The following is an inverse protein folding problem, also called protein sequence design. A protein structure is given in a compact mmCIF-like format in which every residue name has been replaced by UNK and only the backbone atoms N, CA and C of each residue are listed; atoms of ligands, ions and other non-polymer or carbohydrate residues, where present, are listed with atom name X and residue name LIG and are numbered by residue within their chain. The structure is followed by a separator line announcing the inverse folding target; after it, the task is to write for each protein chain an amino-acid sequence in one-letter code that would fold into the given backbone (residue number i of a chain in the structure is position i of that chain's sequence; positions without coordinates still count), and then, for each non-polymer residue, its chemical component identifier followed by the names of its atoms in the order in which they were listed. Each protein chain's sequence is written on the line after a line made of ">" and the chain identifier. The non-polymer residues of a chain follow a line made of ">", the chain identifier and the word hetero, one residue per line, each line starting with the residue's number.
data_IF_716304680150
#
_entry.id   IF_716304680150
#
_cell.length_a   1.000
_cell.length_b   1.000
_cell.length_c   1.000
_cell.angle_alpha   90.00
_cell.angle_beta   90.00
_cell.angle_gamma   90.00
#
_symmetry.space_group_name_H-M   'P 1'
#
loop_
_entity.id
_entity.type
_entity.pdbx_description
1 polymer ?
#
# COMPACT_ATOMS: atom_id res chain seq x y z
N UNK A 1 68.64 -5.25 -42.16
CA UNK A 1 66.87 -5.48 -41.70
C UNK A 1 66.57 -6.87 -41.08
N UNK A 2 66.03 -5.92 -39.86
CA UNK A 2 65.78 -6.95 -38.62
C UNK A 2 64.76 -7.21 -38.73
N UNK A 3 64.16 -8.80 -39.64
CA UNK A 3 62.62 -9.07 -39.33
C UNK A 3 62.05 -9.26 -37.83
N UNK A 4 61.04 -8.24 -37.31
CA UNK A 4 59.59 -8.52 -36.36
C UNK A 4 59.86 -9.74 -36.27
N UNK A 5 59.75 -10.63 -35.93
CA UNK A 5 58.56 -11.83 -35.42
C UNK A 5 57.57 -11.12 -35.11
N UNK A 6 56.54 -11.83 -35.96
CA UNK A 6 54.89 -11.25 -35.25
C UNK A 6 54.65 -12.89 -34.29
N UNK A 7 54.61 -12.37 -33.10
CA UNK A 7 53.81 -13.80 -32.24
C UNK A 7 52.43 -13.70 -32.53
N UNK A 8 52.10 -15.15 -32.58
CA UNK A 8 50.66 -15.46 -32.95
C UNK A 8 50.25 -15.33 -31.83
N UNK A 9 48.91 -14.29 -31.95
CA UNK A 9 47.69 -14.40 -31.21
C UNK A 9 47.03 -16.07 -30.23
N UNK A 10 47.90 -16.44 -28.91
CA UNK A 10 47.34 -17.49 -28.86
C UNK A 10 46.14 -17.47 -27.97
N UNK A 11 44.67 -17.25 -28.53
CA UNK A 11 43.37 -17.23 -27.54
C UNK A 11 43.21 -18.11 -26.41
N UNK A 12 43.50 -19.60 -26.68
CA UNK A 12 43.65 -20.30 -25.13
C UNK A 12 44.74 -19.73 -24.16
N UNK A 13 45.51 -19.09 -24.00
CA UNK A 13 46.04 -18.19 -23.18
C UNK A 13 45.33 -17.21 -22.67
N UNK A 14 44.19 -16.26 -23.15
CA UNK A 14 43.41 -15.13 -22.96
C UNK A 14 41.77 -15.74 -22.10
N UNK A 15 41.25 -16.55 -22.77
CA UNK A 15 40.32 -17.49 -21.92
C UNK A 15 41.14 -18.01 -19.92
N UNK A 16 42.04 -18.85 -20.32
CA UNK A 16 42.37 -19.02 -18.86
C UNK A 16 42.68 -17.79 -18.08
N UNK A 17 43.25 -16.62 -18.73
CA UNK A 17 43.89 -15.68 -17.86
C UNK A 17 41.95 -14.89 -17.22
N UNK A 18 41.32 -15.28 -18.12
CA UNK A 18 39.89 -14.29 -17.94
C UNK A 18 39.28 -15.17 -16.93
N UNK A 19 39.88 -16.50 -16.99
CA UNK A 19 39.27 -17.36 -15.97
C UNK A 19 39.88 -17.27 -14.73
N UNK A 20 41.09 -16.53 -14.42
CA UNK A 20 41.99 -17.15 -13.47
C UNK A 20 42.02 -15.47 -12.61
N UNK A 21 40.88 -14.47 -13.36
CA UNK A 21 40.94 -13.05 -12.41
C UNK A 21 40.33 -13.18 -11.80
N UNK A 22 40.63 -13.00 -10.55
CA UNK A 22 39.91 -12.73 -9.22
C UNK A 22 38.79 -11.91 -8.81
N UNK A 23 39.04 -10.29 -9.75
CA UNK A 23 37.82 -9.41 -10.14
C UNK A 23 36.53 -10.06 -10.78
N UNK A 24 36.74 -11.45 -11.89
CA UNK A 24 35.31 -11.58 -12.11
C UNK A 24 34.82 -12.48 -10.92
N UNK A 25 35.36 -13.24 -10.27
CA UNK A 25 34.90 -13.80 -9.20
C UNK A 25 33.95 -13.40 -8.20
N UNK A 26 34.50 -11.49 -7.90
CA UNK A 26 34.00 -11.29 -6.88
C UNK A 26 32.36 -10.55 -7.41
N UNK A 27 32.43 -10.39 -8.79
CA UNK A 27 30.95 -9.79 -9.58
C UNK A 27 30.30 -10.96 -9.75
N UNK A 28 30.48 -12.71 -9.59
CA UNK A 28 29.73 -13.40 -9.74
C UNK A 28 29.43 -13.39 -7.93
N UNK A 29 30.04 -13.48 -7.10
CA UNK A 29 29.49 -13.56 -5.63
C UNK A 29 28.36 -12.51 -4.93
N UNK A 30 28.54 -11.43 -5.84
CA UNK A 30 27.46 -10.18 -5.54
C UNK A 30 26.43 -11.04 -6.60
N UNK A 31 26.42 -11.09 -7.68
CA UNK A 31 25.41 -11.62 -8.75
C UNK A 31 24.48 -12.77 -7.84
N UNK A 32 24.97 -13.18 -6.89
CA UNK A 32 24.37 -14.34 -6.11
C UNK A 32 23.77 -13.73 -5.03
N UNK A 33 24.28 -12.67 -4.48
CA UNK A 33 23.88 -12.42 -3.15
C UNK A 33 22.30 -11.08 -3.30
N UNK A 34 22.83 -10.57 -4.24
CA UNK A 34 21.93 -9.41 -4.67
C UNK A 34 20.37 -9.51 -5.62
N UNK A 35 19.86 -10.58 -5.50
CA UNK A 35 18.67 -11.04 -5.50
C UNK A 35 18.11 -10.96 -4.41
N UNK A 36 18.76 -11.37 -3.27
CA UNK A 36 17.97 -11.87 -1.87
C UNK A 36 18.08 -10.43 -1.11
N UNK A 37 18.82 -9.45 -0.94
CA UNK A 37 19.52 -7.96 -0.74
C UNK A 37 18.29 -7.03 -1.29
N UNK A 38 18.03 -7.53 -2.52
CA UNK A 38 16.79 -6.87 -3.52
C UNK A 38 15.53 -7.27 -3.23
N UNK A 39 15.40 -8.72 -2.60
CA UNK A 39 14.13 -9.23 -2.22
C UNK A 39 13.50 -8.44 -0.28
N UNK A 40 14.84 -8.19 -0.29
CA UNK A 40 14.37 -7.72 1.42
C UNK A 40 14.30 -6.48 1.47
N UNK A 41 14.91 -5.90 0.75
CA UNK A 41 14.69 -4.22 0.52
C UNK A 41 13.38 -4.17 -0.16
N UNK A 42 12.78 -5.31 -0.85
CA UNK A 42 11.51 -5.15 -2.02
C UNK A 42 10.71 -5.02 -0.68
N UNK A 43 10.37 -6.23 0.11
CA UNK A 43 9.52 -6.19 0.69
C UNK A 43 9.50 -5.55 2.06
N UNK A 44 10.82 -4.87 2.49
CA UNK A 44 10.41 -4.06 3.47
C UNK A 44 9.74 -2.54 2.97
N UNK A 45 10.55 -1.99 1.74
CA UNK A 45 9.16 -1.21 1.00
C UNK A 45 8.18 -1.51 0.92
N UNK A 46 7.68 -2.47 0.61
CA UNK A 46 6.27 -2.65 0.18
C UNK A 46 5.53 -3.16 1.66
N UNK A 47 6.10 -3.34 3.09
CA UNK A 47 5.68 -3.62 4.39
C UNK A 47 5.42 -1.44 4.58
N UNK A 48 6.47 -0.81 4.26
CA UNK A 48 6.76 0.61 4.79
C UNK A 48 5.00 1.33 4.42
N UNK A 49 5.15 1.07 2.51
CA UNK A 49 3.93 1.35 1.54
C UNK A 49 2.36 0.95 2.73
N UNK A 50 2.57 -0.26 2.69
CA UNK A 50 1.11 -1.45 3.27
C UNK A 50 0.83 -0.32 4.77
N UNK A 51 1.76 -0.32 5.53
CA UNK A 51 1.60 0.46 6.76
C UNK A 51 1.03 1.38 6.18
N UNK A 52 1.55 2.62 5.63
CA UNK A 52 1.04 3.93 5.50
C UNK A 52 -0.36 4.12 4.57
N UNK A 53 -0.49 3.19 3.68
CA UNK A 53 -2.32 2.85 3.43
C UNK A 53 -3.12 2.32 4.75
N UNK A 54 -2.75 1.67 5.04
CA UNK A 54 -3.38 1.58 6.94
C UNK A 54 -3.98 2.68 7.66
N UNK A 55 -2.90 3.22 7.65
CA UNK A 55 -2.50 4.44 8.68
C UNK A 55 -3.79 5.22 7.78
N UNK A 56 -3.48 5.71 6.73
CA UNK A 56 -4.45 6.71 5.85
C UNK A 56 -5.43 6.55 6.19
N UNK A 57 -6.06 5.55 5.93
CA UNK A 57 -7.44 4.46 5.83
C UNK A 57 -7.94 5.22 7.28
N UNK A 58 -7.00 4.40 8.46
CA UNK A 58 -7.37 4.86 9.88
C UNK A 58 -7.97 6.03 10.02
N UNK A 59 -7.13 7.24 9.19
CA UNK A 59 -7.27 8.38 9.65
C UNK A 59 -8.55 9.03 8.90
N UNK A 60 -8.56 8.56 7.98
CA UNK A 60 -10.08 9.24 7.17
C UNK A 60 -11.29 8.38 7.86
N UNK A 61 -11.11 7.17 8.44
CA UNK A 61 -12.67 6.61 9.29
C UNK A 61 -12.60 7.79 10.13
N UNK A 62 -11.86 8.00 11.19
CA UNK A 62 -11.38 8.86 12.30
C UNK A 62 -12.01 10.33 11.98
N UNK A 63 -11.87 10.88 10.75
CA UNK A 63 -12.34 12.11 10.42
C UNK A 63 -13.46 11.75 10.05
N UNK A 64 -14.37 10.80 9.12
CA UNK A 64 -15.88 10.23 9.13
C UNK A 64 -16.36 10.15 10.07
N UNK A 65 -15.96 9.93 11.34
CA UNK A 65 -16.66 9.43 12.91
C UNK A 65 -16.75 10.61 13.13
N UNK A 66 -15.63 11.17 13.08
CA UNK A 66 -15.65 12.64 13.87
C UNK A 66 -16.71 13.90 12.92
N UNK A 67 -16.91 13.75 11.72
CA UNK A 67 -18.05 14.67 11.31
C UNK A 67 -19.42 14.21 11.43
N UNK A 68 -19.47 12.68 11.71
CA UNK A 68 -21.00 12.50 12.16
C UNK A 68 -21.33 12.09 13.33
N UNK A 69 -20.20 11.85 14.26
CA UNK A 69 -20.48 12.52 15.86
C UNK A 69 -21.23 13.61 15.93
N UNK A 70 -21.20 14.78 14.99
CA UNK A 70 -22.09 16.38 15.34
C UNK A 70 -23.38 16.83 14.29
N UNK A 71 -22.86 15.87 13.15
CA UNK A 71 -24.04 15.83 12.26
C UNK A 71 -25.13 15.00 12.69
N UNK A 72 -26.47 15.71 12.08
CA UNK A 72 -27.76 14.80 12.67
C UNK A 72 -27.39 13.53 11.80
N UNK A 73 -28.07 12.58 12.19
CA UNK A 73 -28.56 11.24 11.42
C UNK A 73 -29.73 11.41 10.46
N UNK A 74 -29.79 12.69 10.20
CA UNK A 74 -30.65 12.86 9.00
C UNK A 74 -30.34 13.52 8.12
N UNK A 75 -30.31 13.36 6.64
CA UNK A 75 -30.29 13.60 5.29
C UNK A 75 -29.27 12.99 4.70
N UNK A 76 -28.23 13.56 4.49
CA UNK A 76 -26.98 13.17 3.00
C UNK A 76 -25.93 13.40 4.07
N UNK A 77 -25.86 13.41 5.74
CA UNK A 77 -24.52 13.44 6.32
C UNK A 77 -23.71 11.79 5.72
N UNK A 78 -24.32 10.66 5.97
CA UNK A 78 -23.69 9.65 5.65
C UNK A 78 -22.73 10.06 4.07
N UNK A 79 -23.63 10.20 3.56
CA UNK A 79 -22.77 10.58 1.78
C UNK A 79 -21.71 11.69 1.80
N UNK A 80 -21.80 12.65 2.50
CA UNK A 80 -20.93 13.70 3.01
C UNK A 80 -19.41 12.72 3.54
N UNK A 81 -20.00 12.21 4.53
CA UNK A 81 -19.27 11.34 5.74
C UNK A 81 -18.37 10.15 4.55
N UNK A 82 -18.80 9.56 3.67
CA UNK A 82 -18.27 8.86 2.70
C UNK A 82 -17.48 10.15 1.99
N UNK A 83 -17.62 10.48 1.51
CA UNK A 83 -17.14 11.47 0.82
C UNK A 83 -15.76 12.46 1.28
N UNK A 84 -15.84 12.84 2.56
CA UNK A 84 -14.59 13.11 3.45
C UNK A 84 -13.74 12.17 3.52
N UNK A 85 -14.05 10.51 4.13
CA UNK A 85 -13.18 9.12 4.02
C UNK A 85 -12.49 9.16 2.69
N UNK A 86 -13.08 9.36 1.71
CA UNK A 86 -12.44 8.92 0.24
C UNK A 86 -11.49 9.57 -0.48
N UNK A 87 -12.16 11.56 -0.10
CA UNK A 87 -11.50 12.51 -0.45
C UNK A 87 -11.27 13.49 0.02
N UNK A 88 -11.10 13.27 1.72
CA UNK A 88 -10.93 14.43 2.35
C UNK A 88 -11.55 15.70 2.23
N UNK A 89 -12.55 15.91 1.31
CA UNK A 89 -13.65 16.78 1.14
C UNK A 89 -15.12 16.35 1.13
N UNK A 90 -16.35 16.76 1.44
CA UNK A 90 -17.83 16.50 1.86
C UNK A 90 -17.95 16.55 0.11
N UNK A 91 -17.54 17.11 -0.97
CA UNK A 91 -18.53 17.47 -2.41
C UNK A 91 -18.14 16.31 -3.05
N UNK A 92 -17.45 15.20 -2.68
CA UNK A 92 -17.01 13.89 -3.10
C UNK A 92 -16.25 14.57 -4.51
N UNK A 93 -15.26 15.04 -4.93
CA UNK A 93 -14.83 15.59 -5.77
C UNK A 93 -13.04 15.39 -5.62
N UNK A 94 -12.56 15.05 -6.37
CA UNK A 94 -11.17 14.69 -6.30
C UNK A 94 -10.48 13.46 -6.54
N UNK A 95 -8.99 13.64 -6.39
CA UNK A 95 -8.36 12.10 -5.93
C UNK A 95 -8.56 11.52 -5.12
N UNK A 96 -8.93 10.51 -4.68
CA UNK A 96 -9.08 9.74 -3.60
C UNK A 96 -7.51 9.54 -2.69
N UNK A 97 -7.92 9.68 -1.67
CA UNK A 97 -6.78 9.56 -0.21
C UNK A 97 -5.90 8.07 -0.47
N UNK A 98 -6.65 6.98 -1.18
CA UNK A 98 -5.93 5.77 -1.26
C UNK A 98 -6.23 5.48 -2.77
N UNK A 99 -5.49 5.27 -3.44
CA UNK A 99 -5.61 4.54 -5.29
C UNK A 99 -6.51 3.20 -5.00
N UNK A 100 -7.89 3.29 -5.60
CA UNK A 100 -8.67 2.53 -5.74
C UNK A 100 -9.92 2.44 -4.74
N UNK A 101 -9.87 3.08 -3.35
CA UNK A 101 -10.84 3.60 -2.66
C UNK A 101 -11.86 4.52 -3.23
N UNK A 102 -13.22 3.81 -2.95
CA UNK A 102 -14.18 4.60 -3.34
C UNK A 102 -15.61 4.33 -2.52
N UNK A 103 -16.51 5.35 -2.14
CA UNK A 103 -17.86 5.59 -1.63
C UNK A 103 -18.60 4.47 -0.73
N UNK A 104 -18.04 3.36 -2.22
CA UNK A 104 -18.85 2.15 -2.11
C UNK A 104 -17.96 1.17 -0.62
N UNK A 105 -16.82 1.57 -0.47
CA UNK A 105 -16.17 0.91 0.35
C UNK A 105 -16.00 1.54 1.71
N UNK A 106 -17.04 2.67 1.95
CA UNK A 106 -17.07 3.10 3.64
C UNK A 106 -18.38 2.93 3.93
N UNK A 107 -18.61 1.52 4.99
CA UNK A 107 -19.71 1.64 5.28
C UNK A 107 -20.14 2.50 7.39
N UNK A 108 -20.86 3.72 6.84
CA UNK A 108 -21.20 3.67 8.23
C UNK A 108 -22.29 2.95 9.23
N UNK A 109 -22.31 2.76 10.41
CA UNK A 109 -23.34 2.14 11.12
C UNK A 109 -23.57 3.45 12.15
N UNK A 110 -24.47 2.98 12.85
CA UNK A 110 -25.20 3.43 13.85
C UNK A 110 -25.89 2.56 14.66
N UNK A 111 -25.35 2.98 16.19
CA UNK A 111 -25.54 1.95 17.19
C UNK A 111 -26.26 2.55 18.63
N UNK A 112 -27.03 2.07 19.23
CA UNK A 112 -28.58 2.88 20.40
C UNK A 112 -28.90 3.81 19.88
N UNK A 113 -29.52 4.19 20.67
CA UNK A 113 -30.54 5.51 21.17
C UNK A 113 -31.17 4.91 19.41
N UNK A 114 -32.29 6.63 19.10
CA UNK A 114 -33.28 6.21 18.04
C UNK A 114 -31.88 6.51 16.79
N UNK A 115 -32.83 6.39 15.75
CA UNK A 115 -32.73 6.43 14.21
C UNK A 115 -32.06 8.30 14.04
N UNK A 116 -32.65 8.86 14.83
CA UNK A 116 -32.03 10.40 14.65
C UNK A 116 -31.17 11.11 15.74
N UNK A 117 -30.94 9.93 16.62
CA UNK A 117 -29.59 10.21 17.97
C UNK A 117 -29.14 9.32 18.49
N UNK A 118 -28.21 8.33 17.53
CA UNK A 118 -27.65 7.28 18.03
C UNK A 118 -27.05 7.34 18.96
N UNK A 119 -26.48 6.61 19.67
CA UNK A 119 -25.52 6.69 21.06
C UNK A 119 -24.04 6.66 20.77
N UNK A 120 -23.67 5.81 19.39
CA UNK A 120 -22.30 5.50 18.93
C UNK A 120 -22.62 5.59 17.06
N UNK A 121 -21.57 5.85 16.54
CA UNK A 121 -21.59 6.30 14.90
C UNK A 121 -20.32 5.32 15.01
N UNK A 122 -20.25 4.82 14.01
CA UNK A 122 -18.45 3.40 13.71
C UNK A 122 -18.79 3.75 12.11
N UNK A 123 -17.47 4.54 12.00
CA UNK A 123 -17.33 4.43 9.93
C UNK A 123 -16.08 3.56 9.98
N UNK A 124 -16.50 2.62 9.27
CA UNK A 124 -15.10 1.17 8.60
C UNK A 124 -14.89 1.01 7.07
N UNK A 125 -13.80 1.09 6.59
CA UNK A 125 -13.45 0.35 5.07
C UNK A 125 -13.87 -0.94 4.96
N UNK A 126 -14.51 -1.92 3.95
CA UNK A 126 -15.15 -2.47 3.85
C UNK A 126 -14.56 -3.03 2.09
N UNK A 127 -14.25 -4.18 2.02
CA UNK A 127 -14.32 -4.83 0.38
C UNK A 127 -12.78 -4.01 0.12
N UNK A 128 -11.92 -3.08 0.63
CA UNK A 128 -10.88 -2.66 0.16
C UNK A 128 -9.61 -4.02 0.16
N UNK A 129 -8.51 -3.65 -0.80
CA UNK A 129 -7.94 -4.68 -0.88
C UNK A 129 -6.74 -3.77 -1.41
N UNK A 130 -5.35 -4.37 -0.47
CA UNK A 130 -4.27 -3.66 -0.91
C UNK A 130 -3.75 -4.04 -2.03
N UNK A 131 -3.17 -3.05 -2.81
CA UNK A 131 -2.36 -3.09 -4.16
C UNK A 131 -0.98 -2.99 -3.76
N UNK A 132 -0.53 -4.02 -3.95
CA UNK A 132 0.78 -4.42 -3.87
C UNK A 132 1.81 -3.47 -5.06
N UNK A 133 3.05 -2.34 -5.41
CA UNK A 133 3.71 -2.35 -6.13
C UNK A 133 4.50 -3.73 -6.90
N UNK A 134 5.07 -4.39 -6.18
CA UNK A 134 6.04 -5.27 -6.05
C UNK A 134 4.73 -6.99 -5.98
N UNK A 135 4.06 -7.63 -6.79
CA UNK A 135 3.38 -8.43 -6.50
C UNK A 135 4.27 -9.58 -7.27
N UNK A 136 4.81 -10.66 -6.38
CA UNK A 136 5.84 -11.67 -6.65
C UNK A 136 4.62 -12.60 -6.74
N UNK A 137 3.79 -12.66 -6.36
CA UNK A 137 2.50 -13.83 -6.54
C UNK A 137 1.39 -13.75 -8.04
N UNK A 138 1.96 -12.72 -8.67
CA UNK A 138 1.64 -12.03 -10.28
C UNK A 138 2.85 -12.11 -11.04
N UNK A 139 3.84 -12.24 -10.52
CA UNK A 139 5.01 -12.28 -11.45
C UNK A 139 5.34 -13.59 -11.50
N UNK A 140 5.34 -14.59 -10.97
CA UNK A 140 6.06 -16.02 -10.99
C UNK A 140 4.37 -16.44 -11.33
N UNK A 141 3.95 -16.31 -11.21
CA UNK A 141 2.17 -16.78 -11.74
C UNK A 141 1.74 -18.10 -10.15
N UNK A 142 2.14 -17.54 -9.11
CA UNK A 142 2.20 -18.17 -7.75
C UNK A 142 0.58 -17.72 -6.94
N UNK A 143 -0.41 -17.43 -6.89
CA UNK A 143 -1.21 -16.23 -6.28
C UNK A 143 -1.15 -16.76 -4.91
N UNK A 144 -0.55 -17.68 -4.28
CA UNK A 144 -0.09 -17.75 -2.90
C UNK A 144 0.91 -16.35 -2.06
N UNK A 145 1.66 -16.17 -3.26
CA UNK A 145 2.92 -15.00 -2.61
C UNK A 145 2.35 -13.56 -3.18
N UNK A 146 0.91 -13.85 -3.13
CA UNK A 146 0.53 -12.24 -3.55
C UNK A 146 0.41 -11.38 -2.29
N UNK A 147 0.75 -10.38 -1.86
CA UNK A 147 0.55 -9.44 -0.98
C UNK A 147 -0.59 -8.18 -1.21
N UNK A 148 -1.61 -8.73 -2.05
CA UNK A 148 -3.12 -8.39 -2.19
C UNK A 148 -3.78 -9.04 -0.85
N UNK A 149 -3.76 -8.36 0.53
CA UNK A 149 -4.67 -8.53 1.97
C UNK A 149 -5.46 -7.34 2.02
N UNK A 150 -6.68 -7.65 2.35
CA UNK A 150 -7.91 -7.26 2.99
C UNK A 150 -6.94 -6.28 3.97
N UNK A 151 -8.27 -5.21 3.65
CA UNK A 151 -7.52 -3.70 4.73
C UNK A 151 -8.96 -3.44 5.06
N UNK A 152 -9.29 -3.13 6.05
CA UNK A 152 -10.52 -2.89 7.31
C UNK A 152 -10.48 -2.52 8.14
N UNK A 153 -10.05 -0.91 8.09
CA UNK A 153 -9.71 -0.29 9.31
C UNK A 153 -11.31 0.36 9.56
N UNK A 154 -11.52 -0.03 11.44
CA UNK A 154 -12.51 1.05 11.88
C UNK A 154 -12.46 2.45 12.90
N UNK A 155 -13.38 3.39 12.99
CA UNK A 155 -13.39 4.40 14.50
C UNK A 155 -14.91 4.12 14.57
N UNK A 156 -14.90 3.44 15.97
CA UNK A 156 -16.12 4.07 16.68
C UNK A 156 -16.24 5.62 17.53
N UNK A 157 -16.63 6.49 17.70
CA UNK A 157 -16.99 7.55 18.32
C UNK A 157 -18.30 8.05 19.51
N UNK A 158 -18.84 8.39 20.22
CA UNK A 158 -20.06 8.25 20.88
C UNK A 158 -20.69 9.67 20.30
N UNK A 159 -21.59 9.41 19.26
CA UNK A 159 -22.67 11.13 19.75
C UNK A 159 -22.73 12.22 20.34
N UNK A 160 -22.74 13.05 19.72
CA UNK A 160 -22.54 14.06 20.87
C UNK A 160 -24.30 14.48 20.47
N UNK A 161 -25.47 14.30 20.97
CA UNK A 161 -26.79 14.53 21.19
C UNK A 161 -26.34 16.25 21.75
N UNK A 162 -26.53 17.38 21.20
CA UNK A 162 -26.77 18.53 21.55
C UNK A 162 -28.39 19.22 21.21
N UNK A 163 -28.67 18.66 21.98
CA UNK A 163 -30.27 19.60 22.02
C UNK A 163 -30.69 20.36 22.99
N UNK A 164 -31.14 21.51 23.30
CA UNK A 164 -31.61 21.75 24.58
C UNK A 164 -32.57 21.48 24.45
N UNK A 165 -33.35 21.10 25.79
CA UNK A 165 -34.40 20.42 26.16
C UNK A 165 -35.20 21.98 26.45
#
# INVERSE_FOLDING_TARGET
>A
MREVLSRPFNPARFMKRLARSERGTQLVELAIVLPVVLMLLGAAAEFGRFFYTYQTLSKATRAGARYLMTESAAGTSDDKAKSLVVYGTETGTGTPVVSGLTNANVQVVRTGGSSAFPDRVTVRIQGFTYQPLFDLGKLIGKPSLSLRVPVSPSTTMRYFSSIPS
#
